data_IF_204718106060
#
_entry.id   IF_204718106060
#
_cell.length_a   1.000
_cell.length_b   1.000
_cell.length_c   1.000
_cell.angle_alpha   90.00
_cell.angle_beta   90.00
_cell.angle_gamma   90.00
#
_symmetry.space_group_name_H-M   'P 1'
#
loop_
_entity.id
_entity.type
_entity.pdbx_description
1 polymer ?
#
# COMPACT_ATOMS: atom_id res chain seq x y z
N UNK A 1 35.17 18.05 53.93
CA UNK A 1 33.79 19.23 52.77
C UNK A 1 34.57 19.72 51.41
N UNK A 2 34.16 19.62 50.56
CA UNK A 2 32.90 20.06 49.56
C UNK A 2 32.40 19.16 49.17
N UNK A 3 31.72 19.69 48.29
CA UNK A 3 30.22 19.35 48.12
C UNK A 3 30.15 18.22 46.98
N UNK A 4 29.59 17.26 46.69
CA UNK A 4 29.06 16.27 45.85
C UNK A 4 27.77 17.00 45.11
N UNK A 5 28.16 17.21 43.56
CA UNK A 5 27.20 17.64 42.74
C UNK A 5 27.29 16.69 41.78
N UNK A 6 26.23 15.56 41.62
CA UNK A 6 25.76 14.17 40.99
C UNK A 6 25.16 15.37 39.99
N UNK A 7 25.71 15.41 38.57
CA UNK A 7 24.57 15.88 37.59
C UNK A 7 23.58 14.62 36.89
N UNK A 8 22.78 14.11 38.04
CA UNK A 8 21.84 12.86 37.09
C UNK A 8 21.30 13.50 35.87
N UNK A 9 21.92 13.13 34.87
CA UNK A 9 21.28 13.18 33.12
C UNK A 9 19.98 12.26 33.58
N UNK A 10 18.98 13.09 33.13
CA UNK A 10 17.70 12.81 32.72
C UNK A 10 17.70 12.53 31.40
N UNK A 11 17.97 10.77 31.31
CA UNK A 11 17.42 10.44 29.72
C UNK A 11 15.91 10.33 29.67
N UNK A 12 16.09 11.20 28.85
CA UNK A 12 14.37 11.00 28.07
C UNK A 12 14.13 9.70 27.35
N UNK A 13 13.39 8.69 28.09
CA UNK A 13 13.19 7.22 26.71
C UNK A 13 12.27 8.06 25.89
N UNK A 14 12.70 9.05 24.58
CA UNK A 14 11.50 8.92 23.79
C UNK A 14 11.59 7.50 22.75
N UNK A 15 10.61 7.11 23.04
CA UNK A 15 9.65 5.81 22.26
C UNK A 15 10.24 6.36 21.01
N UNK A 16 10.92 6.19 20.27
CA UNK A 16 11.75 6.08 19.14
C UNK A 16 10.55 4.87 18.24
N UNK A 17 9.36 5.74 17.72
CA UNK A 17 8.27 5.54 16.77
C UNK A 17 8.72 4.80 15.75
N UNK A 18 8.48 3.42 14.94
CA UNK A 18 9.08 3.11 14.09
C UNK A 18 8.94 3.90 12.53
N UNK A 19 9.46 3.63 11.75
CA UNK A 19 9.77 4.24 10.81
C UNK A 19 8.33 4.00 9.88
N UNK A 20 7.67 4.65 9.22
CA UNK A 20 6.84 4.18 8.05
C UNK A 20 7.33 3.26 6.83
N UNK A 21 6.85 2.05 6.65
CA UNK A 21 7.68 1.20 5.65
C UNK A 21 7.40 1.80 4.64
N UNK A 22 8.53 1.88 3.59
CA UNK A 22 8.27 1.90 1.98
C UNK A 22 7.62 0.88 1.56
N UNK A 23 7.32 0.99 0.08
CA UNK A 23 6.46 0.21 -0.60
C UNK A 23 7.57 -1.02 -0.77
N UNK A 24 8.79 -0.80 -0.97
CA UNK A 24 9.43 -2.27 -0.43
C UNK A 24 9.83 -3.05 0.50
N UNK A 25 9.73 -2.11 1.11
CA UNK A 25 9.63 -3.46 2.67
C UNK A 25 8.10 -3.86 3.24
N UNK A 26 7.36 -4.06 2.23
CA UNK A 26 5.88 -4.19 2.47
C UNK A 26 5.64 -5.66 3.13
N UNK A 27 6.69 -6.51 1.92
CA UNK A 27 6.52 -8.33 1.99
C UNK A 27 5.94 -8.95 3.51
N UNK A 28 6.54 -8.15 4.84
CA UNK A 28 5.82 -8.71 5.89
C UNK A 28 4.72 -9.06 6.41
N UNK A 29 3.62 -7.95 5.41
CA UNK A 29 3.08 -7.59 5.81
C UNK A 29 1.56 -8.61 4.46
N UNK A 30 2.38 -9.02 3.72
CA UNK A 30 1.34 -9.76 2.72
C UNK A 30 0.10 -10.85 3.40
N UNK A 31 0.87 -11.33 4.50
CA UNK A 31 -0.27 -12.31 5.22
C UNK A 31 -0.88 -12.02 6.18
N UNK A 32 -0.81 -10.72 6.14
CA UNK A 32 -1.22 -10.04 7.53
C UNK A 32 -3.15 -9.55 7.42
N UNK A 33 -4.11 -10.60 7.25
CA UNK A 33 -5.06 -11.05 6.97
C UNK A 33 -5.84 -9.74 7.77
N UNK A 34 -5.38 -9.40 9.22
CA UNK A 34 -6.27 -8.37 9.49
C UNK A 34 -5.73 -6.74 8.96
N UNK A 35 -4.56 -6.41 8.64
CA UNK A 35 -4.54 -5.42 7.64
C UNK A 35 -4.85 -5.36 6.18
N UNK A 36 -5.25 -7.08 5.00
CA UNK A 36 -5.56 -6.96 4.07
C UNK A 36 -6.69 -6.66 4.11
N UNK A 37 -7.91 -6.69 4.96
CA UNK A 37 -9.60 -7.23 5.04
C UNK A 37 -9.86 -4.88 5.10
N UNK A 38 -8.97 -4.41 6.16
CA UNK A 38 -8.84 -2.89 5.99
C UNK A 38 -8.53 -2.57 4.49
N UNK A 39 -7.57 -3.41 4.09
CA UNK A 39 -7.05 -2.75 2.28
C UNK A 39 -8.47 -2.83 1.32
N UNK A 40 -9.07 -4.42 1.55
CA UNK A 40 -10.05 -4.70 0.53
C UNK A 40 -11.30 -4.09 1.00
N UNK A 41 -11.56 -3.36 1.84
CA UNK A 41 -12.49 -2.55 2.46
C UNK A 41 -11.94 -1.36 1.80
N UNK A 42 -10.75 -0.46 1.23
CA UNK A 42 -10.59 1.06 0.78
C UNK A 42 -11.02 0.41 -0.59
N UNK A 43 -10.35 -1.09 -1.49
CA UNK A 43 -10.36 -1.01 -2.54
C UNK A 43 -11.51 -1.20 -3.11
N UNK A 44 -12.61 -1.90 -2.48
CA UNK A 44 -14.22 -2.16 -2.98
C UNK A 44 -14.49 -0.39 -3.00
N UNK A 45 -14.04 0.42 -2.04
CA UNK A 45 -14.73 1.76 -2.48
C UNK A 45 -14.01 2.55 -3.54
N UNK A 46 -13.00 2.71 -3.63
CA UNK A 46 -12.35 3.19 -4.88
C UNK A 46 -12.70 2.87 -6.18
N UNK A 47 -12.72 1.70 -5.99
CA UNK A 47 -13.47 0.67 -7.27
C UNK A 47 -14.57 0.84 -7.74
N UNK A 48 -15.52 0.75 -6.59
CA UNK A 48 -17.15 1.08 -6.76
C UNK A 48 -17.26 2.48 -7.49
N UNK A 49 -16.86 3.55 -7.34
CA UNK A 49 -16.80 4.46 -7.77
C UNK A 49 -16.45 4.60 -9.45
N UNK A 50 -15.85 3.26 -10.10
CA UNK A 50 -15.85 3.49 -11.26
C UNK A 50 -16.52 2.23 -12.02
N UNK A 51 -17.53 1.92 -11.07
CA UNK A 51 -18.31 0.51 -11.01
C UNK A 51 -17.79 -0.76 -11.34
N UNK A 52 -16.66 -1.00 -10.71
CA UNK A 52 -15.57 -2.16 -11.02
C UNK A 52 -16.26 -3.04 -9.36
N UNK A 53 -16.34 -4.23 -9.67
CA UNK A 53 -16.65 -4.98 -8.35
C UNK A 53 -14.91 -5.71 -8.02
N UNK A 54 -14.71 -5.61 -6.97
CA UNK A 54 -13.71 -6.22 -6.02
C UNK A 54 -14.30 -7.46 -5.18
N UNK A 55 -13.83 -7.98 -5.09
CA UNK A 55 -14.50 -9.94 -4.27
C UNK A 55 -13.25 -9.83 -3.32
N UNK A 56 -13.61 -10.71 -1.86
CA UNK A 56 -12.76 -11.59 -1.01
C UNK A 56 -12.92 -12.65 -0.30
N UNK A 57 -12.61 -13.92 -0.52
CA UNK A 57 -12.85 -14.88 0.10
C UNK A 57 -11.75 -15.12 0.97
N UNK A 58 -10.53 -15.05 0.92
CA UNK A 58 -9.49 -15.91 1.70
C UNK A 58 -9.21 -17.21 1.86
N UNK A 59 -9.47 -17.62 1.05
CA UNK A 59 -9.70 -18.80 0.95
C UNK A 59 -8.68 -20.10 0.63
N UNK A 60 -7.85 -19.88 -1.08
CA UNK A 60 -6.95 -20.43 -1.69
C UNK A 60 -5.80 -20.04 -1.95
N UNK A 61 -5.24 -18.59 -1.79
CA UNK A 61 -3.90 -18.42 -1.86
C UNK A 61 -3.34 -17.24 -0.76
N UNK A 62 -2.55 -16.68 -0.97
CA UNK A 62 -2.06 -15.31 0.20
C UNK A 62 -2.77 -14.33 -0.27
N UNK A 63 -3.41 -13.72 1.10
CA UNK A 63 -4.17 -12.76 0.81
C UNK A 63 -4.24 -11.43 -0.10
N UNK A 64 -2.68 -11.27 -0.14
CA UNK A 64 -2.01 -10.33 -1.60
C UNK A 64 -2.48 -11.14 -2.63
N UNK A 65 -2.14 -12.35 -3.08
CA UNK A 65 -2.20 -12.63 -4.20
C UNK A 65 -3.24 -13.07 -4.85
N UNK A 66 -4.63 -13.52 -3.52
CA UNK A 66 -5.80 -12.98 -4.18
C UNK A 66 -6.27 -11.98 -5.14
N UNK A 67 -5.82 -10.67 -4.18
CA UNK A 67 -6.30 -9.61 -4.27
C UNK A 67 -5.63 -8.97 -5.70
N UNK A 68 -4.29 -9.51 -5.72
CA UNK A 68 -3.40 -9.36 -7.14
C UNK A 68 -4.35 -10.07 -8.28
N UNK A 69 -4.43 -11.33 -8.21
CA UNK A 69 -5.36 -11.92 -9.68
C UNK A 69 -6.24 -11.30 -9.86
N UNK A 70 -7.24 -10.65 -8.95
CA UNK A 70 -8.64 -9.96 -8.57
C UNK A 70 -8.45 -8.83 -9.59
N UNK A 71 -7.69 -8.00 -9.29
CA UNK A 71 -7.46 -6.57 -9.87
C UNK A 71 -6.51 -6.38 -11.19
N UNK A 72 -5.51 -7.47 -11.35
CA UNK A 72 -4.90 -7.62 -12.43
C UNK A 72 -5.71 -7.51 -14.10
N UNK A 73 -6.94 -7.89 -14.00
CA UNK A 73 -7.83 -8.28 -15.12
C UNK A 73 -8.74 -6.62 -15.29
N UNK A 74 -8.98 -6.51 -14.31
CA UNK A 74 -9.28 -4.89 -14.67
C UNK A 74 -8.36 -4.08 -14.35
N UNK A 75 -6.88 -3.54 -14.21
CA UNK A 75 -6.01 -2.96 -14.89
C UNK A 75 -5.47 -3.27 -16.08
N UNK A 76 -5.49 -4.24 -16.08
CA UNK A 76 -5.05 -4.72 -17.95
C UNK A 76 -6.44 -3.91 -19.17
N UNK A 77 -7.70 -4.71 -18.62
CA UNK A 77 -8.39 -4.03 -19.40
C UNK A 77 -8.52 -2.71 -19.49
N UNK A 78 -8.59 -1.73 -17.99
CA UNK A 78 -8.56 -0.13 -18.39
C UNK A 78 -7.14 0.37 -18.80
N UNK A 79 -6.03 -0.77 -18.72
CA UNK A 79 -4.90 -0.21 -19.86
C UNK A 79 -5.29 -0.12 -21.00
N UNK A 80 -5.60 -1.20 -21.90
CA UNK A 80 -6.04 -1.49 -23.08
C UNK A 80 -7.46 -0.84 -23.76
N UNK A 81 -8.26 -0.50 -22.94
CA UNK A 81 -9.48 -0.19 -23.22
C UNK A 81 -10.08 1.53 -22.82
N UNK A 82 -9.62 1.61 -21.31
CA UNK A 82 -10.03 3.22 -21.03
C UNK A 82 -8.84 3.67 -19.87
N UNK A 83 -8.04 4.25 -20.77
CA UNK A 83 -6.95 4.54 -20.04
C UNK A 83 -7.24 5.92 -19.04
N UNK A 84 -8.43 6.62 -19.53
CA UNK A 84 -9.02 7.84 -18.30
C UNK A 84 -9.36 7.18 -17.13
N UNK A 85 -9.98 6.31 -17.41
CA UNK A 85 -10.86 5.48 -16.41
C UNK A 85 -9.36 4.87 -15.05
N UNK A 86 -8.35 4.37 -16.06
CA UNK A 86 -7.38 3.88 -14.96
C UNK A 86 -6.35 4.98 -14.67
N UNK A 87 -5.92 6.05 -15.59
CA UNK A 87 -5.56 7.01 -14.47
C UNK A 87 -6.50 8.52 -13.39
N UNK A 88 -7.80 8.18 -13.71
CA UNK A 88 -8.48 8.64 -12.40
C UNK A 88 -8.69 7.58 -11.13
N UNK A 89 -8.06 6.54 -11.19
CA UNK A 89 -8.60 5.51 -10.47
C UNK A 89 -7.03 5.73 -9.42
N UNK A 90 -6.37 5.37 -10.12
CA UNK A 90 -4.93 5.76 -9.62
C UNK A 90 -4.67 7.28 -8.56
N UNK A 91 -5.19 8.03 -9.09
CA UNK A 91 -5.53 9.64 -8.49
C UNK A 91 -6.25 9.46 -7.04
N UNK A 92 -7.43 8.59 -7.17
CA UNK A 92 -8.20 8.30 -5.94
C UNK A 92 -7.61 7.54 -4.97
N UNK A 93 -6.25 7.14 -5.32
CA UNK A 93 -5.41 6.05 -4.26
C UNK A 93 -4.06 6.74 -4.59
N UNK A 94 -3.86 7.77 -4.35
CA UNK A 94 -2.83 8.81 -3.95
C UNK A 94 -1.55 8.31 -5.40
N UNK A 95 -1.86 7.80 -6.26
CA UNK A 95 -1.10 7.96 -7.32
C UNK A 95 -1.20 8.71 -8.55
N UNK A 96 -0.12 9.80 -8.34
CA UNK A 96 0.25 10.88 -9.27
C UNK A 96 0.97 9.89 -10.90
N UNK A 97 1.01 10.62 -11.74
CA UNK A 97 1.57 10.33 -12.95
C UNK A 97 3.12 10.23 -13.08
N UNK A 98 3.87 11.06 -11.95
CA UNK A 98 5.13 11.25 -11.69
C UNK A 98 5.43 9.67 -11.06
N UNK A 99 5.35 9.45 -9.86
CA UNK A 99 4.67 8.69 -9.43
C UNK A 99 4.98 6.75 -9.66
N UNK A 100 4.22 7.20 -10.92
CA UNK A 100 3.61 6.01 -11.31
C UNK A 100 4.92 5.82 -12.92
N UNK A 101 5.14 6.64 -13.21
CA UNK A 101 6.12 6.78 -14.37
C UNK A 101 7.76 6.41 -14.01
N UNK A 102 8.06 6.91 -12.58
CA UNK A 102 9.49 6.40 -11.66
C UNK A 102 9.00 5.18 -11.40
N UNK A 103 8.12 4.65 -11.14
CA UNK A 103 7.70 2.59 -11.06
C UNK A 103 8.22 2.27 -12.11
N UNK A 104 6.88 2.59 -13.28
CA UNK A 104 7.57 1.70 -14.58
C UNK A 104 8.81 1.88 -14.99
N UNK A 105 9.66 3.02 -14.56
CA UNK A 105 10.85 2.79 -14.98
C UNK A 105 11.85 2.19 -14.13
N UNK A 106 12.07 1.84 -13.14
CA UNK A 106 12.25 1.06 -12.07
C UNK A 106 12.34 -0.61 -12.45
N UNK A 107 10.84 -0.51 -12.79
CA UNK A 107 10.22 -2.37 -13.25
C UNK A 107 10.59 -2.25 -14.97
N UNK A 108 11.43 -1.47 -16.00
CA UNK A 108 11.34 -1.63 -17.29
C UNK A 108 11.42 -3.01 -18.14
N UNK A 109 11.72 -3.97 -17.31
CA UNK A 109 11.41 -5.59 -17.31
C UNK A 109 10.28 -6.15 -16.90
N UNK A 110 8.77 -5.43 -16.70
CA UNK A 110 8.04 -6.40 -16.05
C UNK A 110 6.72 -5.50 -17.21
N UNK A 111 5.91 -6.04 -16.78
CA UNK A 111 4.09 -6.02 -17.55
C UNK A 111 3.78 -5.29 -16.54
N UNK A 112 3.54 -4.25 -17.43
CA UNK A 112 2.99 -2.47 -17.11
C UNK A 112 2.21 -2.55 -16.36
N UNK A 113 0.77 -3.40 -16.50
CA UNK A 113 -0.29 -3.68 -15.88
C UNK A 113 -0.20 -4.74 -14.24
N UNK A 114 1.05 -5.76 -14.13
CA UNK A 114 1.48 -6.14 -13.47
C UNK A 114 2.23 -4.65 -12.65
N UNK A 115 2.98 -4.20 -12.73
CA UNK A 115 3.51 -3.06 -11.78
C UNK A 115 2.28 -2.27 -11.15
N UNK A 116 1.21 -1.79 -12.30
CA UNK A 116 0.36 -0.98 -11.82
C UNK A 116 -0.38 -1.77 -10.89
N UNK A 117 -1.08 -3.06 -11.23
CA UNK A 117 -1.57 -3.72 -10.08
C UNK A 117 -1.43 -4.07 -8.58
N UNK A 118 0.51 -4.61 -8.40
CA UNK A 118 1.33 -4.43 -7.36
C UNK A 118 1.32 -2.83 -6.63
N UNK A 119 1.44 -1.94 -7.31
CA UNK A 119 1.44 -0.83 -6.80
C UNK A 119 0.57 -0.41 -6.40
N UNK A 120 -1.03 -0.94 -6.45
CA UNK A 120 -2.37 0.19 -5.67
C UNK A 120 -2.83 -0.97 -4.80
N UNK A 121 -2.16 -2.23 -4.99
CA UNK A 121 -2.18 -3.00 -3.77
C UNK A 121 -1.34 -2.30 -2.64
N UNK A 122 -0.16 -2.31 -2.83
CA UNK A 122 1.10 -1.51 -1.87
C UNK A 122 0.77 -0.22 -1.42
N UNK A 123 -0.32 0.36 -1.86
CA UNK A 123 -0.23 2.04 -2.04
C UNK A 123 -1.06 1.84 -0.39
N UNK A 124 -2.29 1.11 -0.92
CA UNK A 124 -3.64 1.06 0.27
C UNK A 124 -3.19 0.43 1.26
N UNK A 125 -1.88 -1.05 1.13
CA UNK A 125 -1.49 -1.57 2.35
C UNK A 125 -0.67 -0.49 3.18
N UNK A 126 0.03 -0.01 2.67
CA UNK A 126 0.88 1.13 2.87
C UNK A 126 -0.03 2.44 4.38
N UNK A 127 -1.01 2.97 3.48
CA UNK A 127 -1.84 3.65 3.71
C UNK A 127 -2.87 3.10 5.46
N UNK A 128 -2.88 1.57 5.22
CA UNK A 128 -3.41 0.96 6.30
C UNK A 128 -2.30 0.83 7.29
N UNK A 129 -1.50 0.52 7.24
CA UNK A 129 -0.24 0.48 8.39
C UNK A 129 -0.22 1.56 9.03
N UNK A 130 -0.11 2.61 8.26
CA UNK A 130 0.17 4.36 8.56
C UNK A 130 -1.04 4.05 9.65
N UNK A 131 -2.12 4.29 8.90
CA UNK A 131 -3.31 4.39 9.89
C UNK A 131 -3.76 3.55 11.38
N UNK A 132 -3.06 1.98 11.10
CA UNK A 132 -2.62 1.28 12.60
C UNK A 132 -1.40 1.85 13.40
N UNK A 133 -0.94 2.71 12.73
CA UNK A 133 0.48 2.64 13.89
C UNK A 133 0.10 3.89 14.50
N UNK A 134 -0.48 5.17 13.80
CA UNK A 134 -1.26 5.74 14.82
C UNK A 134 -2.29 6.10 15.08
N UNK A 135 -2.87 5.27 15.31
CA UNK A 135 -4.46 5.11 15.89
C UNK A 135 -4.21 5.56 17.51
#
# INVERSE_FOLDING_TARGET
MPHTKLHTQHTKHYTKMKPIPKLSELTPYYNRQDLIEKVVAQLIKDFNWFNLTVTFTGKDLTPYQELFNQILPLVDEMLNDDYNKLQALLYRIDIDSDFLNRKLKEAAHADTDEVITDLIIKRELQKVIIREMYK
#
